data_IF_767122412925
#
_entry.id   IF_767122412925
#
_cell.length_a   1.000
_cell.length_b   1.000
_cell.length_c   1.000
_cell.angle_alpha   90.00
_cell.angle_beta   90.00
_cell.angle_gamma   90.00
#
_symmetry.space_group_name_H-M   'P 1'
#
loop_
_entity.id
_entity.type
_entity.pdbx_description
1 polymer ?
#
# COMPACT_ATOMS: atom_id res chain seq x y z
N UNK A 1 -9.49 -8.17 -31.79
CA UNK A 1 -9.55 -7.51 -30.64
C UNK A 1 -8.31 -7.57 -30.29
N UNK A 2 -7.30 -6.71 -30.46
CA UNK A 2 -5.44 -6.84 -30.39
C UNK A 2 -5.53 -6.33 -28.54
N UNK A 3 -5.16 -7.47 -27.82
CA UNK A 3 -4.46 -6.94 -26.60
C UNK A 3 -3.39 -6.15 -26.37
N UNK A 4 -3.07 -4.75 -26.13
CA UNK A 4 -2.39 -3.88 -26.15
C UNK A 4 -1.55 -4.78 -24.71
N UNK A 5 -0.04 -5.64 -24.97
CA UNK A 5 0.40 -6.44 -24.29
C UNK A 5 1.56 -5.49 -23.45
N UNK A 6 1.34 -3.92 -23.82
CA UNK A 6 2.28 -2.99 -22.63
C UNK A 6 1.29 -2.60 -21.91
N UNK A 7 0.30 -1.92 -22.10
CA UNK A 7 -1.09 -1.43 -21.16
C UNK A 7 -0.79 -2.75 -20.32
N UNK A 8 -1.15 -4.52 -20.68
CA UNK A 8 -1.18 -5.05 -19.65
C UNK A 8 -0.06 -5.85 -18.81
N UNK A 9 1.39 -4.71 -19.42
CA UNK A 9 2.35 -4.98 -18.75
C UNK A 9 2.54 -4.27 -17.22
N UNK A 10 2.15 -2.83 -17.88
CA UNK A 10 1.91 -1.64 -16.74
C UNK A 10 0.73 -2.03 -15.91
N UNK A 11 -0.28 -2.37 -16.10
CA UNK A 11 -1.21 -3.39 -14.93
C UNK A 11 -0.45 -3.96 -14.23
N UNK A 12 0.00 -5.04 -14.46
CA UNK A 12 0.78 -6.59 -14.41
C UNK A 12 2.13 -5.71 -13.09
N UNK A 13 2.58 -4.73 -13.65
CA UNK A 13 3.60 -4.32 -12.91
C UNK A 13 2.53 -3.17 -11.93
N UNK A 14 1.97 -2.26 -11.85
CA UNK A 14 1.38 -1.41 -10.39
C UNK A 14 0.57 -2.52 -9.55
N UNK A 15 0.34 -3.61 -10.25
CA UNK A 15 -0.90 -4.40 -9.30
C UNK A 15 0.44 -5.21 -8.32
N UNK A 16 1.68 -5.13 -8.96
CA UNK A 16 2.71 -6.32 -8.07
C UNK A 16 3.43 -5.20 -7.53
N UNK A 17 3.00 -4.09 -7.34
CA UNK A 17 3.61 -2.82 -6.45
C UNK A 17 2.76 -2.90 -5.64
N UNK A 18 1.59 -2.65 -5.86
CA UNK A 18 0.44 -2.31 -4.99
C UNK A 18 0.27 -3.79 -3.74
N UNK A 19 0.50 -4.93 -3.95
CA UNK A 19 0.59 -6.31 -3.41
C UNK A 19 1.87 -6.21 -2.62
N UNK A 20 2.99 -5.77 -3.00
CA UNK A 20 4.12 -5.92 -2.57
C UNK A 20 3.79 -4.41 -1.28
N UNK A 21 3.55 -3.83 -1.73
CA UNK A 21 3.31 -2.84 -0.39
C UNK A 21 2.28 -3.30 0.90
N UNK A 22 1.19 -4.10 0.23
CA UNK A 22 0.09 -4.41 1.03
C UNK A 22 1.10 -5.90 2.00
N UNK A 23 1.65 -6.34 1.33
CA UNK A 23 2.68 -7.58 2.09
C UNK A 23 3.67 -6.89 3.10
N UNK A 24 4.33 -5.59 2.65
CA UNK A 24 5.23 -5.70 3.25
C UNK A 24 4.90 -4.63 4.79
N UNK A 25 3.43 -3.27 4.70
CA UNK A 25 3.04 -3.12 5.47
C UNK A 25 2.09 -4.27 6.78
N UNK A 26 1.70 -5.56 6.58
CA UNK A 26 1.49 -6.63 7.05
C UNK A 26 2.69 -7.10 7.91
N UNK A 27 3.32 -7.21 6.79
CA UNK A 27 5.13 -7.70 7.74
C UNK A 27 5.31 -7.07 8.67
N UNK A 28 5.13 -5.64 8.62
CA UNK A 28 5.67 -4.82 10.06
C UNK A 28 4.90 -4.74 10.97
N UNK A 29 3.80 -4.88 10.42
CA UNK A 29 2.47 -4.77 11.76
C UNK A 29 2.86 -6.23 12.51
N UNK A 30 2.84 -6.74 11.82
CA UNK A 30 3.30 -8.38 12.60
C UNK A 30 4.70 -8.92 13.21
N UNK A 31 5.70 -7.36 12.71
CA UNK A 31 6.92 -7.59 13.58
C UNK A 31 6.54 -7.00 14.67
N UNK A 32 6.04 -6.04 14.83
CA UNK A 32 5.99 -5.02 16.17
C UNK A 32 4.82 -5.38 17.00
N UNK A 33 4.06 -6.43 16.26
CA UNK A 33 3.15 -7.26 17.56
C UNK A 33 3.85 -8.21 17.97
N UNK A 34 4.98 -8.95 17.15
CA UNK A 34 5.86 -9.76 18.14
C UNK A 34 6.48 -9.21 19.06
N UNK A 35 6.57 -8.08 18.78
CA UNK A 35 7.58 -6.91 19.69
C UNK A 35 7.28 -6.68 21.11
N UNK A 36 5.95 -6.93 21.05
CA UNK A 36 4.89 -6.38 22.06
C UNK A 36 4.81 -4.74 22.16
N UNK A 37 4.95 -4.14 20.95
CA UNK A 37 4.80 -2.65 20.51
C UNK A 37 3.66 -2.56 20.52
N UNK A 38 3.05 -1.14 21.29
CA UNK A 38 1.55 -0.79 21.09
C UNK A 38 1.58 0.13 19.87
N UNK A 39 0.71 -0.56 18.89
CA UNK A 39 0.41 -0.14 17.56
C UNK A 39 -0.95 0.84 17.94
N UNK A 40 -0.71 1.97 17.72
CA UNK A 40 -2.08 2.43 17.69
C UNK A 40 -3.16 2.64 16.59
N UNK A 41 -4.48 2.33 16.87
CA UNK A 41 -5.65 1.88 16.25
C UNK A 41 -5.86 3.23 14.90
N UNK A 42 -5.47 4.16 14.84
CA UNK A 42 -5.37 5.39 14.17
C UNK A 42 -3.95 4.71 13.33
N UNK A 43 -2.95 4.49 13.69
CA UNK A 43 -1.78 3.50 12.84
C UNK A 43 -2.14 2.38 11.87
N UNK A 44 -3.11 1.62 12.87
CA UNK A 44 -3.37 0.29 11.89
C UNK A 44 -4.20 0.91 11.08
N UNK A 45 -5.21 1.52 10.87
CA UNK A 45 -6.60 2.02 10.29
C UNK A 45 -5.38 3.24 8.74
N UNK A 46 -4.49 3.56 9.27
CA UNK A 46 -3.86 4.71 8.10
C UNK A 46 -3.51 3.42 7.11
N UNK A 47 -2.66 2.11 7.78
CA UNK A 47 -1.83 1.47 6.83
C UNK A 47 -2.90 0.49 6.35
N UNK A 48 -3.92 -0.01 6.68
CA UNK A 48 -5.41 -0.52 5.90
C UNK A 48 -5.44 0.36 4.90
N UNK A 49 -5.75 1.68 4.67
CA UNK A 49 -6.42 2.69 4.22
C UNK A 49 -5.09 2.75 2.92
N UNK A 50 -3.63 3.02 3.02
CA UNK A 50 -2.02 2.69 2.53
C UNK A 50 -2.18 1.72 1.72
N UNK A 51 -2.88 0.39 2.34
CA UNK A 51 -2.48 -0.82 1.79
C UNK A 51 -4.07 -1.10 0.50
N UNK A 52 -4.76 -0.34 0.66
CA UNK A 52 -6.25 -0.44 -0.21
C UNK A 52 -5.73 0.59 -1.41
N UNK A 53 -4.61 1.23 -1.34
CA UNK A 53 -4.77 2.33 -1.82
C UNK A 53 -5.99 3.70 -1.76
N UNK A 54 -5.90 3.83 -0.27
CA UNK A 54 -7.17 4.90 -0.32
C UNK A 54 -6.54 5.81 0.36
N UNK A 55 -6.63 6.99 0.06
CA UNK A 55 -6.69 8.36 0.72
C UNK A 55 -7.13 8.75 2.46
N UNK A 56 -6.49 9.88 3.30
CA UNK A 56 -6.57 9.68 4.37
C UNK A 56 -8.54 10.07 4.58
N UNK A 57 -8.97 10.48 3.72
CA UNK A 57 -10.81 10.67 3.47
C UNK A 57 -11.31 9.43 2.96
N UNK A 58 -10.84 8.24 2.73
CA UNK A 58 -11.29 6.77 2.02
C UNK A 58 -11.77 7.32 0.88
N UNK A 59 -11.42 8.23 0.17
CA UNK A 59 -11.15 8.36 -1.44
C UNK A 59 -10.50 7.32 -2.01
N UNK A 60 -10.23 6.16 -3.09
CA UNK A 60 -9.84 5.74 -4.00
C UNK A 60 -8.42 6.65 -4.76
N UNK A 61 -7.17 6.43 -4.18
CA UNK A 61 -5.92 7.26 -4.85
C UNK A 61 -5.63 7.04 -6.12
N UNK A 62 -6.37 7.83 -7.09
CA UNK A 62 -6.28 7.59 -8.56
C UNK A 62 -5.13 7.85 -8.90
N UNK A 63 -3.90 7.14 -8.13
CA UNK A 63 -2.23 6.44 -8.66
C UNK A 63 -2.10 5.44 -7.97
N UNK A 64 -0.78 4.49 -8.28
CA UNK A 64 -0.55 3.47 -7.50
C UNK A 64 0.10 4.50 -6.13
N UNK A 65 -0.53 3.36 -5.10
CA UNK A 65 0.43 4.07 -4.05
C UNK A 65 1.77 2.97 -3.37
N UNK A 66 2.99 3.69 -3.75
CA UNK A 66 4.13 3.35 -4.01
C UNK A 66 4.40 2.55 -2.56
N UNK A 67 5.69 1.85 -2.18
CA UNK A 67 5.79 1.02 -0.72
C UNK A 67 6.63 1.82 0.36
N UNK A 68 7.14 3.01 -0.69
CA UNK A 68 8.27 4.03 0.24
C UNK A 68 6.84 5.42 0.90
N UNK A 69 6.30 5.32 0.15
CA UNK A 69 5.17 6.37 0.33
C UNK A 69 4.10 5.78 1.55
N UNK A 70 4.22 4.55 1.62
CA UNK A 70 3.97 3.87 3.14
C UNK A 70 4.59 4.11 4.58
N UNK A 71 6.05 3.67 3.99
CA UNK A 71 6.85 3.77 5.29
C UNK A 71 7.33 5.10 5.93
N UNK A 72 7.58 6.04 4.52
CA UNK A 72 8.17 7.39 4.95
C UNK A 72 7.22 8.42 4.94
N UNK A 73 5.99 8.16 5.03
CA UNK A 73 5.16 9.22 4.18
C UNK A 73 5.17 9.68 3.32
N UNK A 74 4.55 10.57 2.68
CA UNK A 74 4.03 11.83 1.33
C UNK A 74 5.09 12.58 1.74
N UNK A 75 6.48 12.89 1.44
CA UNK A 75 7.10 14.01 1.26
C UNK A 75 6.42 15.10 0.04
N UNK A 76 5.65 15.83 0.97
CA UNK A 76 5.19 17.21 -0.01
C UNK A 76 6.29 17.94 -0.62
#
# INVERSE_FOLDING_TARGET
MAINLSFVRDKIASDREQYTARATIIQSLINRIRASEIVPDAEIERNRRLAWGLNADGTLVDRPVSWREVFFGRKT
#
